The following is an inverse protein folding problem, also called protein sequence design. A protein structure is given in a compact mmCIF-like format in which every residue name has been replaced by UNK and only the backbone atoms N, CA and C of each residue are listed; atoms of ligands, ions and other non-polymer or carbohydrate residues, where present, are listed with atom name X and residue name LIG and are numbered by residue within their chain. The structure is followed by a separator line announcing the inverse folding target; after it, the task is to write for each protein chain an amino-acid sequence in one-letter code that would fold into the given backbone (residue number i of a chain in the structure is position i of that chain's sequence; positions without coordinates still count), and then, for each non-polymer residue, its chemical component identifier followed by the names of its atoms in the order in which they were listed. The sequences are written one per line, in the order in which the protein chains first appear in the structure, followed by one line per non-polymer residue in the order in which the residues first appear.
data_IF_132495054869
#
_entry.id   IF_132495054869
#
_cell.length_a   1.000
_cell.length_b   1.000
_cell.length_c   1.000
_cell.angle_alpha   90.00
_cell.angle_beta   90.00
_cell.angle_gamma   90.00
#
_symmetry.space_group_name_H-M   'P 1'
#
loop_
_entity.id
_entity.type
_entity.pdbx_description
1 polymer ?
#
# COMPACT_ATOMS: atom_id res chain seq x y z
N UNK A 1 33.00 4.39 -2.22
CA UNK A 1 32.62 4.53 -0.99
C UNK A 1 31.70 4.83 -0.38
N UNK A 2 30.46 5.82 -1.04
CA UNK A 2 29.53 5.79 -0.15
C UNK A 2 28.74 5.46 -0.04
N UNK A 3 28.11 4.57 -1.43
CA UNK A 3 27.17 3.96 -1.95
C UNK A 3 27.43 2.44 -0.99
N UNK A 4 28.45 2.01 -0.55
CA UNK A 4 28.87 0.84 0.18
C UNK A 4 28.66 1.32 1.54
N UNK A 5 28.62 2.30 2.00
CA UNK A 5 28.38 2.40 3.33
C UNK A 5 26.45 2.74 4.01
N UNK A 6 26.28 2.91 3.31
CA UNK A 6 24.78 3.66 2.83
C UNK A 6 23.96 1.95 2.73
N UNK A 7 24.22 1.43 1.65
CA UNK A 7 23.58 -0.12 1.81
C UNK A 7 24.36 -0.36 3.18
N UNK A 8 24.87 -0.48 4.06
CA UNK A 8 25.52 -1.28 5.28
C UNK A 8 25.24 -0.93 6.18
N UNK A 9 24.31 0.79 6.65
CA UNK A 9 23.94 1.23 7.17
C UNK A 9 22.13 0.50 6.87
N UNK A 10 21.39 0.53 5.74
CA UNK A 10 20.73 -0.04 5.34
C UNK A 10 20.22 -1.28 5.93
N UNK A 11 21.07 -2.26 6.08
CA UNK A 11 21.31 -3.55 6.21
C UNK A 11 21.20 -3.51 7.91
N UNK A 12 21.67 -2.57 8.44
CA UNK A 12 22.01 -2.70 9.83
C UNK A 12 20.54 -2.10 10.59
N UNK A 13 20.05 -1.05 9.67
CA UNK A 13 18.63 -0.97 10.20
C UNK A 13 17.63 -1.96 10.11
N UNK A 14 17.55 -2.83 8.78
CA UNK A 14 16.48 -3.79 8.91
C UNK A 14 16.64 -4.66 9.58
N UNK A 15 18.27 -5.48 10.30
CA UNK A 15 18.18 -6.61 10.97
C UNK A 15 18.22 -5.83 12.75
N UNK A 16 17.81 -4.82 12.87
CA UNK A 16 17.77 -3.86 14.02
C UNK A 16 16.14 -4.24 14.10
N UNK A 17 15.55 -3.45 13.09
CA UNK A 17 13.81 -3.15 13.16
C UNK A 17 13.44 -4.77 12.62
N UNK A 18 14.04 -5.87 12.59
CA UNK A 18 13.64 -7.39 12.14
C UNK A 18 13.37 -7.99 13.52
N UNK A 19 14.30 -7.39 14.65
CA UNK A 19 13.80 -8.41 15.95
C UNK A 19 13.01 -7.22 16.63
N UNK A 20 12.49 -6.32 16.04
CA UNK A 20 10.71 -5.94 16.83
C UNK A 20 9.97 -7.03 15.81
N UNK A 21 10.02 -7.36 14.75
CA UNK A 21 9.49 -8.26 13.94
C UNK A 21 9.10 -9.54 14.68
N UNK A 22 10.50 -10.03 15.09
CA UNK A 22 10.85 -11.34 15.41
C UNK A 22 10.05 -11.16 17.05
N UNK A 23 9.78 -10.77 17.65
CA UNK A 23 9.30 -9.96 18.85
C UNK A 23 7.84 -10.49 18.99
N UNK A 24 7.35 -9.54 17.83
CA UNK A 24 6.08 -9.77 17.79
C UNK A 24 5.39 -10.64 16.67
N UNK A 25 6.65 -11.67 16.39
CA UNK A 25 5.95 -12.75 15.62
C UNK A 25 5.53 -13.92 16.63
N UNK A 26 6.14 -13.90 18.01
CA UNK A 26 6.41 -14.41 19.41
C UNK A 26 4.88 -14.91 19.38
N UNK A 27 4.26 -13.59 19.07
CA UNK A 27 2.42 -13.68 19.67
C UNK A 27 1.41 -13.97 19.16
N UNK A 28 2.09 -14.56 17.93
CA UNK A 28 1.11 -15.38 17.20
C UNK A 28 -0.13 -15.05 15.94
N UNK A 29 0.89 -13.66 16.13
CA UNK A 29 0.17 -12.42 15.08
C UNK A 29 0.54 -12.47 13.66
N UNK A 30 -0.36 -13.40 12.81
CA UNK A 30 -0.23 -13.64 11.21
C UNK A 30 1.19 -12.66 10.55
N UNK A 31 0.69 -11.71 10.80
CA UNK A 31 1.02 -10.52 10.37
C UNK A 31 2.27 -9.16 11.46
N UNK A 32 2.90 -10.41 12.54
CA UNK A 32 3.73 -10.14 13.80
C UNK A 32 4.81 -9.26 12.94
N UNK A 33 5.32 -10.31 11.58
CA UNK A 33 6.88 -9.62 10.75
C UNK A 33 6.79 -8.08 10.32
N UNK A 34 5.66 -7.64 9.50
CA UNK A 34 5.40 -6.31 9.39
C UNK A 34 5.09 -5.40 10.04
N UNK A 35 4.27 -5.53 11.09
CA UNK A 35 3.71 -4.76 11.90
C UNK A 35 5.34 -4.63 13.06
N UNK A 36 5.53 -5.54 13.58
CA UNK A 36 6.67 -5.48 14.53
C UNK A 36 8.00 -4.63 13.85
N UNK A 37 8.32 -4.97 12.71
CA UNK A 37 9.71 -4.59 11.65
C UNK A 37 9.17 -3.00 11.72
N UNK A 38 7.94 -2.51 11.35
CA UNK A 38 7.38 -1.44 11.32
C UNK A 38 7.36 -0.64 12.10
N UNK A 39 7.02 -0.44 13.19
CA UNK A 39 7.71 -0.51 14.64
C UNK A 39 8.76 0.02 15.13
N UNK A 40 9.25 -0.65 14.96
CA UNK A 40 10.98 -0.71 15.35
C UNK A 40 11.26 -0.05 14.90
N UNK A 41 11.05 -0.19 13.20
CA UNK A 41 12.04 0.84 12.18
C UNK A 41 11.55 2.66 12.62
N UNK A 42 10.05 2.59 13.09
CA UNK A 42 9.35 4.11 12.77
C UNK A 42 10.14 4.89 14.23
N UNK A 43 10.18 3.80 15.52
CA UNK A 43 10.79 4.35 17.29
C UNK A 43 12.48 4.73 16.75
N UNK A 44 13.07 3.63 16.01
CA UNK A 44 14.59 3.80 15.46
C UNK A 44 14.90 5.07 14.56
N UNK A 45 13.61 5.50 14.21
CA UNK A 45 13.98 6.38 13.13
C UNK A 45 13.22 7.55 14.08
N UNK A 46 12.40 7.86 14.81
CA UNK A 46 12.00 9.13 15.37
C UNK A 46 13.25 9.70 16.68
N UNK A 47 13.49 8.24 17.48
CA UNK A 47 14.24 8.46 18.58
C UNK A 47 15.89 8.36 18.26
N UNK A 48 16.01 8.14 17.07
CA UNK A 48 17.57 8.32 17.02
C UNK A 48 19.09 8.09 17.72
N UNK A 49 19.24 6.80 18.37
CA UNK A 49 19.66 6.53 19.43
C UNK A 49 21.13 6.82 19.00
N UNK A 50 22.05 7.43 19.90
CA UNK A 50 23.73 8.14 19.44
C UNK A 50 24.20 6.98 18.71
N UNK A 51 24.10 5.38 19.17
CA UNK A 51 24.87 4.44 18.38
C UNK A 51 24.57 4.23 17.09
N UNK A 52 23.63 4.49 16.52
CA UNK A 52 22.60 4.25 15.06
C UNK A 52 22.23 5.54 14.16
N UNK A 53 22.65 7.04 14.72
CA UNK A 53 22.68 8.42 14.43
C UNK A 53 23.15 8.15 12.83
N UNK A 54 24.36 7.36 12.62
CA UNK A 54 24.63 7.00 11.17
C UNK A 54 24.27 5.86 11.01
N UNK A 55 23.50 5.12 10.76
CA UNK A 55 22.66 4.21 10.52
C UNK A 55 21.24 4.85 9.74
N UNK A 56 20.70 5.76 10.34
CA UNK A 56 19.58 6.30 10.08
C UNK A 56 19.34 7.70 9.28
N UNK A 57 19.34 7.24 8.12
CA UNK A 57 19.62 8.84 6.92
C UNK A 57 18.31 9.30 7.56
N UNK A 58 18.74 10.71 6.72
CA UNK A 58 17.44 11.48 7.09
C UNK A 58 16.71 11.01 5.98
N UNK A 59 16.55 10.93 4.56
CA UNK A 59 16.01 10.39 3.32
C UNK A 59 15.40 8.78 3.67
N UNK A 60 15.59 8.14 4.76
CA UNK A 60 14.67 6.68 4.95
C UNK A 60 16.04 5.59 4.10
N UNK A 61 15.36 4.33 4.25
CA UNK A 61 16.30 3.39 3.83
C UNK A 61 16.20 3.45 2.16
N UNK A 62 17.03 2.95 0.98
CA UNK A 62 16.98 3.43 -0.01
C UNK A 62 16.09 2.30 -0.41
N UNK A 63 15.05 3.26 -1.69
CA UNK A 63 13.89 2.63 -2.49
C UNK A 63 14.07 1.15 -2.59
N UNK A 64 15.53 0.85 -3.23
CA UNK A 64 15.32 -0.14 -3.87
C UNK A 64 14.95 -1.71 -2.55
N UNK A 65 15.12 -1.33 -1.45
CA UNK A 65 14.88 -2.42 0.02
C UNK A 65 13.11 -2.50 -0.70
N UNK A 66 12.70 -1.40 -0.33
CA UNK A 66 11.09 -1.49 -0.80
C UNK A 66 10.77 -2.28 -2.04
N UNK A 67 11.59 -1.75 -3.50
CA UNK A 67 11.50 -2.59 -4.69
C UNK A 67 11.29 -4.27 -4.88
N UNK A 68 12.81 -4.51 -4.01
CA UNK A 68 12.72 -5.31 -3.52
C UNK A 68 11.92 -6.53 -2.68
N UNK A 69 11.34 -6.28 -1.82
CA UNK A 69 9.53 -6.57 -1.23
C UNK A 69 8.37 -6.85 -2.33
N UNK A 70 8.45 -5.78 -2.66
CA UNK A 70 7.54 -5.28 -3.46
C UNK A 70 7.50 -6.52 -4.57
N UNK A 71 8.45 -7.16 -4.90
CA UNK A 71 9.18 -7.93 -6.29
C UNK A 71 8.73 -9.42 -6.07
N UNK A 72 9.39 -9.83 -4.43
CA UNK A 72 9.14 -10.85 -3.42
C UNK A 72 7.65 -11.18 -3.19
N UNK A 73 7.17 -10.40 -2.67
CA UNK A 73 5.41 -10.22 -2.44
C UNK A 73 5.09 -10.32 -3.47
N UNK A 74 5.53 -10.00 -5.28
CA UNK A 74 4.35 -9.88 -6.01
C UNK A 74 4.40 -11.57 -7.09
N UNK A 75 5.92 -12.55 -6.43
CA UNK A 75 5.71 -13.20 -7.49
C UNK A 75 4.95 -14.28 -6.31
N UNK A 76 5.29 -14.18 -4.92
CA UNK A 76 4.01 -15.21 -4.27
C UNK A 76 2.31 -15.05 -4.90
N UNK A 77 1.98 -13.52 -4.70
CA UNK A 77 0.69 -13.26 -5.45
C UNK A 77 0.26 -13.82 -6.81
N UNK A 78 1.39 -13.56 -7.46
CA UNK A 78 1.34 -13.69 -9.07
C UNK A 78 1.33 -15.73 -9.05
N UNK A 79 1.21 -16.61 -7.91
CA UNK A 79 1.06 -18.32 -8.20
C UNK A 79 0.20 -18.29 -7.86
N UNK A 80 -0.67 -17.40 -7.03
CA UNK A 80 -2.04 -17.36 -6.59
C UNK A 80 -3.22 -16.56 -7.40
N UNK A 81 -2.68 -16.08 -8.17
CA UNK A 81 -3.46 -15.81 -9.34
C UNK A 81 -4.66 -16.58 -10.32
N UNK A 82 -6.01 -16.85 -10.41
CA UNK A 82 -6.53 -17.76 -10.98
C UNK A 82 -7.26 -17.45 -11.24
N UNK A 83 -7.73 -17.45 -12.83
CA UNK A 83 -8.71 -16.98 -13.92
C UNK A 83 -9.91 -16.70 -13.11
N UNK A 84 -10.54 -17.78 -12.05
CA UNK A 84 -11.67 -17.08 -11.03
C UNK A 84 -11.87 -15.99 -10.33
N UNK A 85 -10.57 -15.44 -10.25
CA UNK A 85 -11.00 -14.00 -9.91
C UNK A 85 -11.07 -13.10 -10.49
N UNK A 86 -10.66 -12.82 -12.21
CA UNK A 86 -11.40 -12.14 -13.36
C UNK A 86 -13.13 -12.46 -13.03
N UNK A 87 -13.61 -13.29 -13.32
CA UNK A 87 -14.79 -13.73 -13.40
C UNK A 87 -15.55 -13.34 -11.97
N UNK A 88 -15.01 -13.51 -10.60
CA UNK A 88 -15.55 -12.79 -9.48
C UNK A 88 -15.76 -11.28 -9.59
N UNK A 89 -14.56 -10.38 -10.30
CA UNK A 89 -14.95 -9.21 -10.70
C UNK A 89 -15.47 -8.59 -11.90
N UNK A 90 -15.78 -9.80 -12.89
CA UNK A 90 -16.60 -9.63 -13.87
C UNK A 90 -17.90 -9.47 -13.66
N UNK A 91 -18.52 -10.23 -12.49
CA UNK A 91 -19.96 -10.53 -12.31
C UNK A 91 -20.11 -9.07 -10.74
N UNK A 92 -19.07 -8.84 -10.04
CA UNK A 92 -19.35 -7.82 -8.73
C UNK A 92 -18.89 -6.43 -9.31
N UNK A 93 -18.31 -6.06 -10.42
CA UNK A 93 -17.94 -5.19 -11.33
C UNK A 93 -18.75 -3.58 -10.98
N UNK A 94 -19.86 -3.58 -10.60
CA UNK A 94 -20.85 -2.25 -10.40
C UNK A 94 -20.98 -1.91 -9.02
N UNK A 95 -20.88 -2.71 -7.54
CA UNK A 95 -20.13 -3.05 -6.84
C UNK A 95 -18.87 -2.40 -6.35
N UNK A 96 -18.31 -3.10 -6.80
CA UNK A 96 -16.70 -2.49 -6.86
C UNK A 96 -16.64 -1.24 -7.12
N UNK A 97 -17.50 -1.07 -8.50
CA UNK A 97 -17.61 0.26 -8.80
C UNK A 97 -17.54 1.53 -8.08
N UNK A 98 -18.40 1.26 -7.59
CA UNK A 98 -20.04 2.42 -6.70
C UNK A 98 -18.38 2.79 -5.31
N UNK A 99 -18.28 1.19 -4.73
CA UNK A 99 -17.30 1.40 -3.69
C UNK A 99 -15.88 2.36 -4.09
N UNK A 100 -15.25 2.11 -5.26
CA UNK A 100 -14.18 3.13 -5.42
C UNK A 100 -14.25 4.34 -5.53
N UNK A 101 -16.04 4.59 -6.10
CA UNK A 101 -16.01 6.03 -6.25
C UNK A 101 -16.49 6.74 -4.87
N UNK A 102 -17.13 5.77 -4.28
CA UNK A 102 -17.43 6.23 -2.52
C UNK A 102 -16.06 6.39 -1.78
N UNK A 103 -15.24 5.70 -1.82
CA UNK A 103 -13.60 5.86 -1.70
C UNK A 103 -12.39 7.18 -2.29
N UNK A 104 -12.77 7.55 -3.73
CA UNK A 104 -12.54 8.92 -3.43
C UNK A 104 -13.39 10.22 -2.91
N UNK A 105 -14.96 9.60 -2.77
CA UNK A 105 -15.85 10.99 -2.59
C UNK A 105 -14.99 11.11 -0.44
N UNK A 106 -14.49 10.17 0.15
CA UNK A 106 -14.44 10.03 1.57
C UNK A 106 -12.97 11.01 1.42
N UNK A 107 -11.52 10.22 0.15
CA UNK A 107 -10.80 10.99 0.95
C UNK A 107 -10.83 12.21 -0.22
N UNK A 108 -11.69 13.23 -1.07
CA UNK A 108 -11.90 14.32 -1.08
C UNK A 108 -12.79 15.15 -0.05
N UNK A 109 -13.42 14.44 0.86
CA UNK A 109 -14.07 15.10 2.67
C UNK A 109 -12.86 15.00 3.28
N UNK A 110 -12.16 14.00 3.39
CA UNK A 110 -10.88 13.93 4.42
C UNK A 110 -10.28 15.07 4.18
N UNK A 111 -9.21 15.15 2.95
CA UNK A 111 -9.06 16.86 2.03
C UNK A 111 -9.80 17.87 2.41
N UNK A 112 -10.73 17.88 2.42
CA UNK A 112 -11.40 19.37 2.58
C UNK A 112 -11.66 19.34 4.50
N UNK A 113 -11.70 18.47 4.95
CA UNK A 113 -11.94 18.60 6.68
C UNK A 113 -10.15 19.56 7.27
N UNK A 114 -9.37 18.40 6.17
CA UNK A 114 -7.67 19.15 6.47
C UNK A 114 -7.42 20.10 5.85
N UNK A 115 -7.69 20.35 5.15
CA UNK A 115 -8.01 21.79 4.74
C UNK A 115 -8.62 23.01 5.79
N UNK A 116 -9.69 22.67 5.91
CA UNK A 116 -10.85 23.54 6.89
C UNK A 116 -10.38 23.48 8.03
N UNK A 117 -9.43 22.74 8.96
CA UNK A 117 -9.11 22.88 10.38
C UNK A 117 -8.24 22.81 10.04
N UNK A 118 -6.88 23.06 9.48
CA UNK A 118 -5.52 22.93 9.39
C UNK A 118 -5.31 24.23 8.63
N UNK A 119 -3.77 24.34 9.14
CA UNK A 119 -3.50 25.91 8.57
C UNK A 119 -2.33 25.37 6.92
N UNK A 120 -2.98 24.17 6.59
CA UNK A 120 -2.64 23.70 5.47
C UNK A 120 -3.35 24.26 4.47
N UNK A 121 -2.46 24.49 3.03
CA UNK A 121 -2.77 24.91 1.89
C UNK A 121 -3.91 23.87 1.43
N UNK A 122 -4.93 24.20 0.32
CA UNK A 122 -5.84 23.38 -0.34
C UNK A 122 -5.40 22.23 -0.71
N UNK A 123 -4.39 22.99 -2.21
CA UNK A 123 -4.00 21.66 -3.09
C UNK A 123 -2.98 20.66 -2.25
N UNK A 124 -2.08 21.32 -0.97
CA UNK A 124 -1.67 20.50 0.00
C UNK A 124 -2.34 18.84 0.74
N UNK A 125 -3.51 19.73 1.36
CA UNK A 125 -4.76 19.11 1.75
C UNK A 125 -5.23 17.90 0.89
N UNK A 126 -5.53 18.29 -0.27
CA UNK A 126 -6.40 17.48 -1.13
C UNK A 126 -5.31 15.78 -1.74
N UNK A 127 -3.92 16.23 -1.96
CA UNK A 127 -2.56 15.70 -2.72
C UNK A 127 -2.64 14.90 -1.87
N UNK A 128 -2.40 15.59 -0.21
CA UNK A 128 -2.21 15.04 1.33
C UNK A 128 -3.21 13.73 1.43
N UNK A 129 -4.45 13.76 1.38
CA UNK A 129 -5.38 12.66 1.65
C UNK A 129 -6.13 11.68 0.18
N UNK A 130 -5.24 12.29 -0.62
CA UNK A 130 -5.79 11.44 -2.01
C UNK A 130 -5.07 10.01 -1.67
N UNK A 131 -5.60 8.74 -1.66
CA UNK A 131 -5.38 7.72 -2.02
C UNK A 131 -3.84 7.88 -3.22
N UNK A 132 -2.74 7.46 -3.14
CA UNK A 132 -1.70 7.71 -3.98
C UNK A 132 -0.09 6.64 -3.90
N UNK A 133 -0.30 6.20 -2.62
CA UNK A 133 1.16 5.33 -2.06
C UNK A 133 1.86 6.55 -1.85
N UNK A 134 2.80 5.80 -0.63
CA UNK A 134 3.52 6.61 -0.16
C UNK A 134 5.27 7.27 -0.98
N UNK A 135 4.85 6.78 -2.42
CA UNK A 135 6.35 6.91 -2.89
C UNK A 135 5.93 7.77 -3.94
N UNK A 136 4.43 8.09 -4.36
CA UNK A 136 3.92 9.24 -5.81
C UNK A 136 3.52 10.23 -5.42
N UNK A 137 2.99 10.75 -4.39
CA UNK A 137 1.99 11.49 -4.08
C UNK A 137 3.15 12.73 -3.65
N UNK A 138 4.07 12.34 -2.99
CA UNK A 138 4.94 13.34 -2.56
C UNK A 138 5.84 14.07 -3.96
N UNK A 139 5.54 13.21 -5.25
CA UNK A 139 6.08 13.86 -6.28
C UNK A 139 5.12 14.77 -7.20
N UNK A 140 4.07 14.27 -6.88
CA UNK A 140 3.05 14.64 -7.26
C UNK A 140 3.09 16.38 -6.43
N UNK A 141 2.76 16.28 -5.59
CA UNK A 141 3.19 17.30 -4.18
C UNK A 141 3.51 18.01 -4.82
N UNK A 142 4.94 18.09 -5.18
CA UNK A 142 5.86 19.03 -6.02
C UNK A 142 5.42 19.33 -7.19
N UNK A 143 4.95 18.43 -8.40
CA UNK A 143 4.37 19.16 -9.42
C UNK A 143 3.57 20.41 -9.45
N UNK A 144 2.66 20.36 -8.47
CA UNK A 144 1.83 21.20 -8.13
C UNK A 144 1.86 22.28 -7.31
N UNK A 145 3.06 22.23 -7.06
CA UNK A 145 3.74 23.73 -5.90
C UNK A 145 2.91 22.98 -4.43
N UNK A 146 2.44 22.22 -4.27
CA UNK A 146 2.00 21.52 -2.58
C UNK A 146 3.36 21.58 -1.95
N UNK A 147 3.15 21.61 -0.51
CA UNK A 147 3.69 21.15 0.62
C UNK A 147 3.91 19.92 0.72
N UNK A 148 5.52 19.15 -0.05
CA UNK A 148 5.52 17.70 0.38
C UNK A 148 5.96 17.07 1.40
N UNK A 149 6.00 17.64 2.17
CA UNK A 149 6.03 17.27 3.86
C UNK A 149 5.19 17.28 4.73
N UNK A 150 4.02 18.08 4.40
CA UNK A 150 2.61 17.94 5.07
C UNK A 150 2.08 16.91 4.01
N UNK A 151 2.64 17.05 3.20
CA UNK A 151 1.52 15.57 1.79
C UNK A 151 2.29 13.82 2.96
N UNK A 152 3.85 14.15 2.47
CA UNK A 152 4.27 13.17 3.49
C UNK A 152 3.87 12.31 4.58
N UNK A 153 3.76 13.93 5.44
CA UNK A 153 3.52 13.29 6.87
C UNK A 153 1.89 12.86 6.86
N UNK A 154 0.76 13.46 6.25
CA UNK A 154 -0.56 12.95 5.99
C UNK A 154 -0.60 11.38 5.56
N UNK A 155 0.29 11.60 4.53
CA UNK A 155 0.67 9.62 3.86
C UNK A 155 1.22 8.98 4.70
N UNK A 156 1.96 8.96 5.61
CA UNK A 156 2.78 8.32 6.73
C UNK A 156 1.82 7.97 8.13
N UNK A 157 1.03 8.98 8.40
CA UNK A 157 0.18 9.13 9.52
C UNK A 157 -1.05 7.87 8.94
N UNK A 158 -1.39 8.18 7.91
CA UNK A 158 -2.48 7.02 7.50
C UNK A 158 -2.17 5.94 7.19
N UNK A 159 -1.03 5.24 6.74
CA UNK A 159 -0.46 4.10 6.41
C UNK A 159 0.20 3.18 7.51
N UNK A 160 1.02 4.10 8.56
CA UNK A 160 0.89 3.88 10.19
C UNK A 160 -0.37 3.33 10.93
N UNK A 161 -1.32 4.47 10.46
CA UNK A 161 -2.60 3.96 11.23
C UNK A 161 -3.46 2.58 10.52
N UNK A 162 -2.97 2.60 9.52
CA UNK A 162 -4.05 1.55 8.56
C UNK A 162 -2.95 0.46 8.84
N UNK A 163 -2.17 0.10 9.06
CA UNK A 163 -0.95 -1.11 9.20
C UNK A 163 -0.84 -1.21 10.41
N UNK A 164 -1.08 -0.60 11.62
CA UNK A 164 -1.51 -0.93 12.79
C UNK A 164 -3.10 -1.10 13.41
N UNK A 165 -3.69 -0.76 12.57
CA UNK A 165 -5.35 -0.80 13.02
C UNK A 165 -6.28 -1.95 12.30
N UNK A 166 -5.99 -2.35 11.16
CA UNK A 166 -6.94 -2.96 10.28
C UNK A 166 -6.35 -4.46 10.63
N UNK A 167 -5.19 -4.98 10.40
CA UNK A 167 -4.85 -6.02 10.64
C UNK A 167 -5.08 -6.66 12.12
N UNK A 168 -5.05 -6.00 13.25
CA UNK A 168 -5.44 -6.35 14.79
C UNK A 168 -7.47 -5.94 14.85
N UNK A 169 -7.79 -5.44 13.38
CA UNK A 169 -9.00 -5.59 13.56
C UNK A 169 -9.83 -6.82 12.90
N UNK A 170 -8.72 -7.02 11.66
CA UNK A 170 -9.77 -7.96 11.46
C UNK A 170 -9.45 -9.21 11.59
N UNK A 171 -8.37 -9.59 12.26
CA UNK A 171 -8.03 -10.49 13.94
C UNK A 171 -8.62 -10.57 14.56
N UNK A 172 -9.18 -9.87 15.41
CA UNK A 172 -10.41 -9.86 16.46
C UNK A 172 -11.65 -10.30 15.75
N UNK A 173 -12.36 -10.24 14.68
CA UNK A 173 -13.31 -10.64 13.93
C UNK A 173 -13.36 -11.94 13.53
N UNK A 174 -12.25 -12.17 12.61
CA UNK A 174 -12.17 -13.50 11.85
C UNK A 174 -11.60 -14.58 13.55
N UNK A 175 -11.06 -14.20 14.56
CA UNK A 175 -11.10 -14.88 15.84
C UNK A 175 -12.84 -14.74 16.91
N UNK A 176 -13.80 -14.55 16.38
CA UNK A 176 -15.28 -14.07 16.83
C UNK A 176 -15.98 -14.26 15.87
N UNK A 177 -16.19 -14.08 14.39
CA UNK A 177 -16.77 -15.05 13.45
C UNK A 177 -15.83 -15.26 12.54
N UNK A 178 -15.59 -16.95 12.18
CA UNK A 178 -14.69 -17.96 11.51
C UNK A 178 -15.97 -17.73 10.46
N UNK A 179 -14.82 -17.31 9.27
CA UNK A 179 -15.98 -16.79 7.83
C UNK A 179 -16.28 -18.69 7.34
N UNK A 180 -17.51 -18.92 7.47
CA UNK A 180 -17.77 -20.07 6.77
C UNK A 180 -17.87 -20.26 5.07
N UNK A 181 -17.47 -18.68 4.85
CA UNK A 181 -16.93 -18.70 3.55
C UNK A 181 -15.58 -18.60 2.87
N UNK A 182 -15.07 -19.07 3.97
CA UNK A 182 -13.27 -19.04 3.84
C UNK A 182 -13.07 -20.13 2.47
N UNK A 183 -13.16 -19.35 1.13
CA UNK A 183 -12.81 -19.92 0.01
C UNK A 183 -12.00 -21.44 0.66
N UNK A 184 -12.48 -22.64 0.58
CA UNK A 184 -11.23 -23.56 0.46
C UNK A 184 -10.11 -23.83 -0.22
N UNK A 185 -9.79 -22.71 -0.83
CA UNK A 185 -8.65 -22.47 -1.71
C UNK A 185 -7.75 -22.27 -0.83
N UNK A 186 -6.89 -23.27 -0.15
CA UNK A 186 -5.34 -23.43 -0.04
C UNK A 186 -4.96 -24.07 1.29
N UNK A 187 -4.90 -25.27 1.41
CA UNK A 187 -4.96 -26.18 2.51
C UNK A 187 -3.90 -27.44 0.89
N UNK A 188 -3.73 -26.52 -0.01
CA UNK A 188 -2.72 -27.23 -1.12
C UNK A 188 -1.27 -26.95 -1.16
N UNK A 189 -1.04 -25.68 -0.73
CA UNK A 189 0.71 -24.98 -0.60
C UNK A 189 1.45 -25.13 0.76
N UNK A 190 0.82 -25.91 1.44
CA UNK A 190 1.61 -26.50 2.56
C UNK A 190 2.56 -28.12 2.36
N UNK A 191 2.00 -27.91 0.68
CA UNK A 191 3.65 -29.08 0.26
C UNK A 191 5.04 -28.87 0.36
N UNK A 192 5.44 -29.03 1.18
CA UNK A 192 6.86 -29.20 1.16
C UNK A 192 7.41 -29.24 -0.03
N UNK A 193 7.35 -28.71 -0.67
CA UNK A 193 8.16 -29.10 -2.48
C UNK A 193 9.32 -29.47 -2.09
N UNK A 194 9.43 -30.59 -2.18
CA UNK A 194 10.79 -31.42 -2.66
C UNK A 194 11.82 -30.49 -3.83
N UNK A 195 13.22 -30.61 -2.62
CA UNK A 195 14.26 -29.96 -2.94
C UNK A 195 14.61 -30.74 -4.54
N UNK A 196 13.91 -30.15 -5.56
CA UNK A 196 14.20 -30.54 -6.66
C UNK A 196 14.85 -29.77 -7.17
N UNK A 197 15.67 -30.00 -8.76
CA UNK A 197 16.25 -29.36 -9.61
C UNK A 197 15.44 -29.06 -10.65
N UNK A 198 14.02 -29.58 -11.06
CA UNK A 198 12.82 -29.06 -11.50
C UNK A 198 12.09 -27.70 -11.02
N UNK A 199 12.08 -28.01 -9.57
CA UNK A 199 11.72 -26.87 -8.86
C UNK A 199 12.06 -26.00 -8.91
N UNK A 200 13.96 -25.93 -8.93
CA UNK A 200 14.67 -24.54 -8.77
C UNK A 200 14.82 -24.09 -10.08
N UNK A 201 14.54 -24.30 -11.25
CA UNK A 201 14.17 -24.32 -12.48
C UNK A 201 13.16 -22.93 -12.75
N UNK A 202 12.15 -23.91 -12.14
CA UNK A 202 10.73 -22.93 -12.68
C UNK A 202 10.62 -21.91 -11.31
N UNK A 203 11.53 -21.94 -10.40
CA UNK A 203 11.76 -20.44 -9.57
C UNK A 203 12.53 -19.62 -10.01
N UNK A 204 13.90 -19.97 -10.93
CA UNK A 204 14.54 -19.29 -12.23
C UNK A 204 13.75 -18.62 -13.19
N UNK A 205 12.90 -19.48 -13.97
CA UNK A 205 12.29 -18.68 -14.79
C UNK A 205 10.46 -17.88 -14.39
N UNK A 206 10.01 -18.22 -13.09
CA UNK A 206 9.78 -17.18 -12.21
C UNK A 206 10.30 -15.48 -12.02
N UNK A 207 11.50 -15.99 -11.61
CA UNK A 207 12.43 -15.07 -11.20
C UNK A 207 12.54 -13.84 -12.93
N UNK A 208 12.73 -14.64 -13.47
CA UNK A 208 13.61 -13.83 -14.75
C UNK A 208 12.06 -12.94 -15.22
N UNK A 209 11.35 -13.95 -15.53
CA UNK A 209 9.88 -13.23 -16.04
C UNK A 209 9.15 -12.26 -15.25
N UNK A 210 9.19 -12.18 -13.39
CA UNK A 210 9.27 -11.15 -12.64
C UNK A 210 9.90 -10.06 -13.13
N UNK A 211 11.47 -10.52 -13.19
CA UNK A 211 12.31 -9.04 -13.52
C UNK A 211 11.68 -8.27 -14.85
N UNK A 212 11.63 -9.36 -16.09
CA UNK A 212 11.23 -8.14 -17.49
C UNK A 212 9.73 -7.55 -17.14
N UNK A 213 8.99 -8.58 -16.67
CA UNK A 213 7.83 -7.63 -16.59
C UNK A 213 7.65 -6.60 -15.62
N UNK A 214 8.28 -6.66 -14.41
CA UNK A 214 8.83 -5.05 -13.35
C UNK A 214 9.52 -4.21 -14.44
N UNK A 215 10.54 -4.48 -15.13
CA UNK A 215 10.73 -3.83 -15.93
C UNK A 215 9.63 -2.83 -16.95
N UNK A 216 8.86 -3.61 -17.90
CA UNK A 216 7.59 -3.52 -18.77
C UNK A 216 6.81 -2.60 -17.99
N UNK A 217 6.51 -2.82 -16.77
CA UNK A 217 5.56 -1.94 -15.89
C UNK A 217 6.03 -0.48 -15.61
N UNK A 218 6.98 -0.51 -15.06
CA UNK A 218 7.94 0.85 -15.46
C UNK A 218 8.11 1.50 -16.18
N UNK A 219 8.08 1.18 -17.78
CA UNK A 219 7.83 1.54 -19.18
C UNK A 219 6.98 2.53 -19.06
N UNK A 220 5.54 1.40 -18.90
CA UNK A 220 3.92 1.39 -19.00
C UNK A 220 4.02 2.45 -18.30
N UNK A 221 4.40 2.97 -16.64
CA UNK A 221 4.42 3.78 -15.57
C UNK A 221 3.07 3.14 -14.57
N UNK A 222 2.63 1.68 -14.97
CA UNK A 222 2.20 1.70 -13.91
C UNK A 222 1.80 1.83 -12.64
N UNK A 223 0.95 1.59 -11.04
CA UNK A 223 1.20 1.98 -9.88
C UNK A 223 2.06 0.85 -9.43
N UNK A 224 2.93 1.10 -8.46
CA UNK A 224 3.89 -0.03 -7.82
C UNK A 224 4.12 -0.74 -8.61
N UNK A 225 4.97 -0.57 -9.65
CA UNK A 225 5.35 -1.33 -10.70
C UNK A 225 6.42 -2.87 -10.72
N UNK A 226 6.73 -2.70 -9.41
CA UNK A 226 7.87 -4.01 -9.13
C UNK A 226 6.90 -5.12 -8.34
N UNK A 227 5.61 -4.47 -7.93
CA UNK A 227 4.51 -5.60 -7.34
C UNK A 227 3.99 -5.93 -8.57
N UNK A 228 3.32 -5.18 -9.25
CA UNK A 228 2.38 -5.78 -10.37
C UNK A 228 2.88 -6.03 -11.51
N UNK A 229 4.45 -5.66 -11.73
CA UNK A 229 4.93 -6.29 -12.62
C UNK A 229 5.24 -7.71 -12.52
N UNK A 230 5.80 -8.13 -11.30
CA UNK A 230 6.03 -9.49 -10.82
C UNK A 230 4.98 -10.72 -10.67
N UNK A 231 3.79 -9.93 -10.12
CA UNK A 231 2.54 -10.75 -10.08
C UNK A 231 1.71 -10.82 -11.51
N UNK A 232 1.95 -9.86 -12.24
CA UNK A 232 1.34 -10.23 -13.81
C UNK A 232 2.32 -11.09 -14.28
N UNK A 233 3.72 -11.17 -14.05
CA UNK A 233 4.67 -11.51 -15.32
C UNK A 233 4.69 -13.25 -14.98
N UNK A 234 4.72 -13.61 -13.14
CA UNK A 234 4.50 -14.88 -12.67
C UNK A 234 3.12 -15.20 -13.24
N UNK A 235 1.73 -14.64 -12.93
CA UNK A 235 0.43 -15.11 -13.66
C UNK A 235 0.86 -15.40 -15.14
N UNK A 236 1.10 -14.61 -16.16
CA UNK A 236 1.48 -15.10 -17.16
C UNK A 236 1.88 -16.00 -17.51
N UNK A 237 3.04 -16.60 -16.86
CA UNK A 237 3.71 -17.86 -16.90
C UNK A 237 3.33 -19.20 -16.31
N UNK A 238 2.89 -18.69 -15.01
CA UNK A 238 1.88 -19.87 -14.54
C UNK A 238 0.55 -20.50 -15.41
N UNK A 239 0.00 -19.27 -16.11
CA UNK A 239 -1.50 -19.37 -17.08
C UNK A 239 -0.92 -20.63 -18.44
N UNK A 240 0.03 -19.84 -18.54
CA UNK A 240 0.90 -20.04 -20.36
C UNK A 240 1.23 -21.64 -19.67
N UNK A 241 2.19 -21.87 -18.88
CA UNK A 241 2.93 -23.14 -18.05
C UNK A 241 1.99 -24.22 -18.14
N UNK A 242 0.59 -23.72 -17.13
CA UNK A 242 -0.32 -24.76 -16.89
C UNK A 242 -1.36 -25.20 -17.93
N UNK A 243 -1.44 -24.36 -19.39
CA UNK A 243 -1.65 -24.48 -20.62
C UNK A 243 -1.16 -25.81 -21.49
N UNK A 244 0.44 -25.43 -21.48
CA UNK A 244 1.11 -26.23 -22.23
C UNK A 244 2.25 -27.48 -21.45
N UNK A 245 1.79 -27.37 -20.37
CA UNK A 245 2.65 -28.77 -19.51
C UNK A 245 1.95 -29.94 -18.54
N UNK A 246 0.31 -29.22 -18.63
CA UNK A 246 -0.40 -30.07 -18.07
C UNK A 246 -0.72 -30.48 -16.82
N UNK A 247 0.34 -29.64 -15.86
CA UNK A 247 0.24 -29.41 -14.37
C UNK A 247 0.94 -28.44 -13.89
N UNK A 248 0.33 -28.43 -12.88
CA UNK A 248 0.10 -26.68 -12.24
C UNK A 248 1.74 -26.66 -11.88
N UNK A 249 2.21 -25.91 -12.39
CA UNK A 249 3.94 -25.18 -11.80
C UNK A 249 3.58 -24.81 -10.50
N UNK A 250 3.71 -25.41 -9.55
CA UNK A 250 4.47 -25.22 -8.19
C UNK A 250 6.21 -24.67 -8.03
N UNK A 251 5.92 -23.33 -7.91
CA UNK A 251 7.75 -23.12 -7.79
C UNK A 251 7.73 -23.49 -5.89
N UNK A 252 8.99 -23.63 -5.86
CA UNK A 252 9.10 -23.82 -4.56
C UNK A 252 9.30 -22.26 -3.84
N UNK A 253 8.62 -21.68 -3.28
CA UNK A 253 8.91 -20.45 -2.66
C UNK A 253 8.36 -20.84 -1.04
N UNK A 254 9.56 -20.82 -0.09
CA UNK A 254 9.73 -20.90 1.05
C UNK A 254 8.91 -19.52 2.12
N UNK A 255 8.54 -19.84 2.97
CA UNK A 255 7.88 -18.88 3.69
C UNK A 255 8.96 -17.70 4.44
N UNK A 256 9.95 -18.01 4.33
CA UNK A 256 11.24 -17.18 4.24
C UNK A 256 11.43 -16.10 3.72
N UNK A 257 10.60 -16.81 2.10
CA UNK A 257 10.42 -15.49 1.51
C UNK A 257 9.84 -14.29 1.63
N UNK A 258 8.32 -14.95 2.42
CA UNK A 258 7.14 -13.84 2.75
C UNK A 258 7.86 -13.06 3.78
N UNK A 259 8.22 -13.88 4.67
CA UNK A 259 9.18 -13.08 6.03
C UNK A 259 10.11 -11.79 5.31
N UNK A 260 11.06 -12.16 4.46
CA UNK A 260 11.64 -11.37 4.18
C UNK A 260 11.09 -9.83 3.15
N UNK A 261 9.89 -10.20 2.45
CA UNK A 261 9.28 -8.95 1.83
C UNK A 261 8.76 -8.33 2.86
N UNK A 262 7.94 -8.65 4.18
CA UNK A 262 7.62 -8.42 4.95
C UNK A 262 8.36 -7.17 5.93
N UNK A 263 9.48 -7.87 5.98
CA UNK A 263 10.83 -7.02 6.61
C UNK A 263 11.56 -5.98 6.18
N UNK A 264 11.40 -6.08 4.86
CA UNK A 264 11.93 -5.24 3.63
C UNK A 264 10.81 -4.00 3.85
N UNK A 265 9.54 -4.25 3.58
CA UNK A 265 8.15 -3.49 3.59
C UNK A 265 8.40 -2.34 4.83
N UNK A 266 7.98 -3.41 6.17
CA UNK A 266 7.91 -2.99 7.22
C UNK A 266 8.92 -1.71 7.82
N UNK A 267 10.18 -2.35 7.40
CA UNK A 267 11.74 -1.09 7.98
C UNK A 267 11.89 0.00 6.24
N UNK A 268 10.94 -0.49 5.52
CA UNK A 268 11.43 0.80 4.35
C UNK A 268 10.21 2.15 4.98
N UNK A 269 8.82 1.46 4.96
CA UNK A 269 7.38 2.27 5.65
C UNK A 269 8.22 3.19 6.80
N UNK A 270 8.64 2.52 8.07
CA UNK A 270 9.12 2.69 9.21
C UNK A 270 10.34 3.95 9.40
N UNK A 271 10.95 4.01 8.36
CA UNK A 271 12.52 4.20 8.00
C UNK A 271 11.78 5.56 7.87
N UNK A 272 10.49 6.11 6.97
CA UNK A 272 10.70 7.20 6.49
C UNK A 272 9.58 8.55 7.94
N UNK A 273 9.38 7.74 8.42
CA UNK A 273 9.06 8.48 9.62
C UNK A 273 10.46 9.54 10.25
N UNK A 274 10.61 11.06 10.43
CA UNK A 274 11.51 11.29 11.07
C UNK A 274 10.73 12.55 11.87
N UNK A 275 11.67 12.49 13.21
CA UNK A 275 11.19 13.85 13.93
C UNK A 275 10.82 14.65 13.65
N UNK A 276 11.95 15.81 12.51
CA UNK A 276 11.20 17.10 11.82
C UNK A 276 10.01 17.13 11.48
N UNK A 277 8.91 15.86 10.41
CA UNK A 277 8.28 16.15 10.49
C UNK A 277 6.93 16.48 11.31
N UNK A 278 7.22 16.37 12.44
CA UNK A 278 6.18 16.49 13.66
C UNK A 278 6.62 17.65 14.15
N UNK A 279 7.62 18.79 14.31
CA UNK A 279 8.01 20.11 14.60
C UNK A 279 7.21 21.34 14.11
N UNK A 280 6.16 21.92 14.99
CA UNK A 280 5.78 23.21 14.09
C UNK A 280 4.19 22.80 13.84
N UNK A 281 3.95 21.32 14.01
CA UNK A 281 2.67 21.07 12.76
C UNK A 281 1.68 20.34 13.24
N UNK A 282 1.45 20.63 15.07
CA UNK A 282 0.63 19.88 15.66
C UNK A 282 -0.59 20.26 15.66
N UNK A 283 -1.64 21.04 15.27
CA UNK A 283 -2.84 20.78 14.56
C UNK A 283 -2.99 20.34 13.30
N UNK A 284 -1.94 20.26 12.62
CA UNK A 284 -1.88 19.59 11.06
C UNK A 284 -2.25 18.03 11.07
N UNK A 285 -1.19 17.78 12.60
CA UNK A 285 -0.79 16.30 12.55
C UNK A 285 -2.33 15.72 13.01
N UNK A 286 -2.81 16.02 14.55
CA UNK A 286 -4.19 16.30 14.55
C UNK A 286 -5.14 16.20 13.82
N UNK A 287 -5.27 16.68 12.90
CA UNK A 287 -6.18 16.53 12.05
C UNK A 287 -6.25 15.67 11.20
N UNK A 288 -5.37 15.62 10.27
CA UNK A 288 -4.69 14.31 10.15
C UNK A 288 -4.91 12.85 10.77
N UNK A 289 -4.80 12.55 11.40
CA UNK A 289 -4.61 11.91 12.38
C UNK A 289 -6.04 11.71 12.54
N UNK A 290 -7.18 12.26 12.79
CA UNK A 290 -8.42 12.36 13.13
C UNK A 290 -9.02 11.74 11.91
N UNK A 291 -8.68 12.85 10.82
CA UNK A 291 -9.26 12.53 9.34
C UNK A 291 -8.88 11.16 8.70
N UNK A 292 -8.16 10.70 9.22
CA UNK A 292 -7.56 9.05 8.80
C UNK A 292 -8.47 8.41 9.31
N UNK A 293 -8.31 8.34 10.60
CA UNK A 293 -9.43 7.52 12.09
C UNK A 293 -10.50 7.29 11.25
N UNK A 294 -10.98 8.59 10.60
CA UNK A 294 -12.65 8.72 10.34
C UNK A 294 -12.64 8.14 9.39
N UNK A 295 -11.90 8.32 8.03
CA UNK A 295 -11.71 7.97 6.76
C UNK A 295 -11.80 6.33 6.98
N UNK A 296 -11.19 5.87 7.82
CA UNK A 296 -10.45 4.25 7.93
C UNK A 296 -11.79 3.82 8.33
N UNK A 297 -12.59 3.97 9.33
CA UNK A 297 -14.29 4.11 9.63
C UNK A 297 -14.90 3.74 8.95
N UNK A 298 -15.07 5.38 7.69
CA UNK A 298 -15.90 5.02 6.93
C UNK A 298 -15.98 4.44 5.85
N UNK A 299 -14.35 3.60 5.30
CA UNK A 299 -14.42 2.79 4.27
C UNK A 299 -14.49 1.37 4.98
N UNK A 300 -14.53 0.65 6.08
CA UNK A 300 -14.89 -0.40 6.38
C UNK A 300 -16.40 -0.28 7.04
N UNK A 301 -17.06 0.70 7.19
CA UNK A 301 -18.42 0.83 7.08
C UNK A 301 -18.84 0.40 5.90
N UNK A 302 -18.77 0.86 5.17
CA UNK A 302 -18.60 0.80 3.66
C UNK A 302 -18.34 -0.56 2.87
N UNK A 303 -17.22 -1.76 3.65
CA UNK A 303 -17.07 -2.72 3.13
C UNK A 303 -17.55 -4.01 3.74
N UNK A 304 -18.22 -3.61 5.09
CA UNK A 304 -19.24 -4.44 5.77
C UNK A 304 -20.34 -4.51 4.67
N UNK A 305 -21.00 -3.30 4.43
CA UNK A 305 -22.19 -3.13 3.35
C UNK A 305 -22.08 -4.09 2.28
N UNK A 306 -21.04 -3.72 1.71
CA UNK A 306 -20.80 -4.59 0.08
C UNK A 306 -20.00 -6.04 0.71
N UNK A 307 -19.47 -6.58 1.71
CA UNK A 307 -19.44 -7.90 2.06
C UNK A 307 -20.97 -8.31 1.88
N UNK A 308 -21.95 -7.71 2.49
CA UNK A 308 -23.14 -8.67 2.67
C UNK A 308 -24.08 -8.79 1.04
N UNK A 309 -23.63 -7.57 0.61
CA UNK A 309 -24.30 -7.19 -1.06
C UNK A 309 -23.50 -8.09 -1.89
N UNK A 310 -22.26 -8.12 -1.91
CA UNK A 310 -21.52 -8.96 -2.98
C UNK A 310 -21.15 -10.29 -2.63
N UNK A 311 -21.54 -10.56 -1.51
CA UNK A 311 -21.37 -12.35 -1.00
C UNK A 311 -19.88 -12.37 -0.76
N UNK A 312 -19.07 -11.31 -1.04
CA UNK A 312 -17.78 -11.66 -0.59
C UNK A 312 -17.38 -11.51 0.61
N UNK A 313 -16.27 -12.78 1.18
CA UNK A 313 -15.51 -12.46 2.68
C UNK A 313 -15.33 -11.22 3.75
N UNK A 314 -15.98 -10.79 4.79
CA UNK A 314 -16.06 -9.37 5.20
C UNK A 314 -14.25 -9.35 5.46
N UNK A 315 -13.15 -10.37 5.80
CA UNK A 315 -11.66 -10.01 5.96
C UNK A 315 -11.28 -9.46 4.11
N UNK A 316 -11.71 -10.35 3.19
CA UNK A 316 -10.97 -9.87 2.20
C UNK A 316 -11.77 -8.41 1.82
N UNK A 317 -13.48 -7.89 2.10
CA UNK A 317 -13.96 -6.76 1.27
C UNK A 317 -13.19 -5.47 2.03
N UNK A 318 -13.08 -6.06 3.65
CA UNK A 318 -12.09 -4.71 4.14
C UNK A 318 -10.98 -4.48 4.10
N UNK A 319 -9.82 -5.21 3.74
CA UNK A 319 -8.65 -5.02 3.13
C UNK A 319 -8.52 -4.69 2.12
N UNK A 320 -9.39 -5.16 0.74
CA UNK A 320 -9.72 -4.48 -0.59
C UNK A 320 -10.25 -3.14 -0.37
N UNK A 321 -10.77 -2.69 0.48
CA UNK A 321 -11.27 -1.39 0.65
C UNK A 321 -10.83 -0.63 1.06
N UNK A 322 -9.83 -0.77 2.38
CA UNK A 322 -9.52 -0.03 3.18
C UNK A 322 -8.29 0.83 2.56
N UNK A 323 -8.12 1.70 2.83
CA UNK A 323 -7.04 3.48 2.43
C UNK A 323 -5.96 2.62 2.87
N UNK A 324 -5.34 1.38 2.28
CA UNK A 324 -3.54 1.09 2.75
C UNK A 324 -2.77 1.52 1.33
N UNK A 325 -1.76 1.00 1.09
CA UNK A 325 -0.92 0.70 0.16
C UNK A 325 -1.27 -0.34 -0.11
N UNK A 326 -0.63 -0.74 -1.40
CA UNK A 326 -1.06 -1.77 -2.40
C UNK A 326 -0.29 -2.89 -2.04
N UNK A 327 1.05 -2.98 -1.41
CA UNK A 327 1.94 -3.95 -0.81
C UNK A 327 1.48 -4.41 0.32
N UNK A 328 1.40 -3.26 1.53
CA UNK A 328 0.68 -3.55 2.89
C UNK A 328 -0.55 -4.43 3.05
N UNK A 329 -1.30 -4.32 2.20
CA UNK A 329 -3.17 -4.65 1.93
C UNK A 329 -2.97 -6.42 1.23
N UNK A 330 -1.57 -6.43 0.40
CA UNK A 330 -1.42 -7.62 -0.01
C UNK A 330 -1.06 -8.30 0.88
N UNK A 331 0.27 -8.11 1.96
CA UNK A 331 0.65 -8.55 2.54
C UNK A 331 -0.22 -9.10 3.74
N UNK A 332 -0.84 -8.16 3.87
CA UNK A 332 -1.86 -8.81 5.23
C UNK A 332 -2.78 -9.47 4.64
N UNK A 333 -3.32 -9.49 3.50
CA UNK A 333 -4.24 -10.76 3.10
C UNK A 333 -3.93 -12.07 2.59
N UNK A 334 -2.49 -12.41 2.56
CA UNK A 334 -1.77 -13.78 2.44
C UNK A 334 -2.41 -14.64 3.78
N UNK A 335 -1.76 -14.01 4.95
CA UNK A 335 -1.33 -14.68 6.08
C UNK A 335 -3.37 -14.68 6.78
N UNK A 336 -3.98 -14.20 6.33
CA UNK A 336 -5.28 -14.21 6.91
C UNK A 336 -6.36 -14.79 5.97
N UNK A 337 -5.76 -15.40 4.90
CA UNK A 337 -6.80 -16.69 3.92
C UNK A 337 -7.70 -15.30 2.89
N UNK A 338 -7.32 -14.52 2.90
CA UNK A 338 -7.99 -13.41 1.99
C UNK A 338 -7.88 -13.48 0.85
N UNK A 339 -8.79 -13.51 0.39
CA UNK A 339 -8.67 -13.13 -1.65
C UNK A 339 -7.63 -11.74 -1.85
N UNK A 340 -6.54 -12.43 -1.84
CA UNK A 340 -5.04 -11.42 -2.10
C UNK A 340 -5.15 -10.78 -3.46
N UNK A 341 -5.54 -11.97 -4.55
CA UNK A 341 -5.59 -11.29 -6.02
C UNK A 341 -6.86 -10.17 -5.88
N UNK A 342 -7.65 -10.02 -5.47
CA UNK A 342 -9.11 -9.26 -5.67
C UNK A 342 -8.75 -7.72 -4.85
N UNK A 343 -7.93 -8.05 -3.56
CA UNK A 343 -7.54 -7.27 -3.06
C UNK A 343 -6.77 -6.07 -3.34
N UNK A 344 -5.55 -6.71 -4.28
CA UNK A 344 -4.09 -5.79 -5.34
C UNK A 344 -5.15 -5.36 -6.29
N UNK A 345 -6.21 -6.27 -6.54
CA UNK A 345 -6.78 -5.61 -8.26
C UNK A 345 -7.82 -4.34 -7.62
N UNK A 346 -8.52 -4.74 -6.81
CA UNK A 346 -9.18 -3.02 -6.19
C UNK A 346 -8.55 -2.20 -6.02
N UNK A 347 -7.00 -1.89 -4.84
CA UNK A 347 -6.15 -1.54 -4.68
C UNK A 347 -5.91 -0.25 -5.74
N UNK A 348 -5.26 -1.11 -6.88
CA UNK A 348 -4.65 -0.54 -8.42
C UNK A 348 -5.73 -0.53 -8.62
N UNK A 349 -6.65 -0.60 -8.99
CA UNK A 349 -7.66 0.08 -9.80
C UNK A 349 -8.40 1.76 -9.33
N UNK A 350 -7.99 1.52 -7.69
CA UNK A 350 -8.20 2.76 -7.10
C UNK A 350 -6.89 3.61 -7.67
N UNK A 351 -6.12 3.25 -7.10
CA UNK A 351 -5.27 4.13 -7.56
C UNK A 351 -4.87 4.79 -8.95
N UNK A 352 -5.54 3.91 -9.61
CA UNK A 352 -5.38 4.11 -11.10
C UNK A 352 -6.85 5.33 -11.49
N UNK A 353 -7.88 4.70 -11.01
CA UNK A 353 -8.94 5.71 -10.74
C UNK A 353 -8.90 7.73 -10.07
N UNK A 354 -7.62 7.45 -9.22
CA UNK A 354 -7.64 8.52 -8.07
C UNK A 354 -6.72 9.37 -9.17
N UNK A 355 -5.78 9.25 -9.25
CA UNK A 355 -4.41 9.37 -10.49
C UNK A 355 -5.23 10.22 -11.76
N UNK A 356 -6.30 9.36 -12.47
CA UNK A 356 -7.11 10.07 -13.78
C UNK A 356 -7.61 11.35 -13.15
N UNK A 357 -8.61 11.19 -12.10
CA UNK A 357 -9.56 11.99 -11.62
C UNK A 357 -9.01 13.59 -10.64
N UNK A 358 -7.96 13.24 -10.51
CA UNK A 358 -6.72 13.86 -9.54
C UNK A 358 -6.69 15.56 -10.91
N UNK A 359 -6.07 15.29 -12.05
CA UNK A 359 -5.62 16.10 -12.80
C UNK A 359 -6.96 17.16 -13.23
N UNK A 360 -8.24 16.40 -13.85
CA UNK A 360 -9.25 17.23 -13.81
C UNK A 360 -9.68 17.89 -12.77
N UNK A 361 -9.81 17.30 -11.33
CA UNK A 361 -10.26 17.98 -10.68
C UNK A 361 -9.79 19.58 -10.19
N UNK A 362 -8.41 19.23 -9.93
CA UNK A 362 -7.24 20.07 -9.78
C UNK A 362 -7.69 21.43 -10.93
N UNK A 363 -7.39 21.31 -11.93
CA UNK A 363 -8.24 22.23 -13.23
C UNK A 363 -9.24 22.81 -12.74
N UNK A 364 -10.41 22.08 -12.44
CA UNK A 364 -11.88 23.00 -11.89
C UNK A 364 -11.41 23.44 -10.72
N UNK A 365 -10.84 23.65 -9.84
CA UNK A 365 -10.32 23.84 -8.74
C UNK A 365 -9.48 25.63 -8.53
N UNK A 366 -8.63 25.06 -9.69
CA UNK A 366 -8.07 26.26 -9.81
C UNK A 366 -8.87 27.46 -10.91
N UNK A 367 -9.43 27.31 -11.04
CA UNK A 367 -10.11 28.10 -12.07
C UNK A 367 -11.32 28.80 -11.52
N UNK A 368 -11.66 27.85 -10.53
CA UNK A 368 -12.80 28.80 -9.18
C UNK A 368 -11.96 29.72 -8.56
N UNK A 369 -10.74 29.35 -8.42
CA UNK A 369 -9.88 30.51 -7.89
C UNK A 369 -9.48 31.73 -8.33
N UNK A 370 -9.44 31.36 -9.87
CA UNK A 370 -9.12 32.42 -10.30
C UNK A 370 -10.38 33.34 -10.60
N UNK A 371 -12.03 33.02 -10.83
CA UNK A 371 -12.66 33.61 -11.00
C UNK A 371 -13.39 34.38 -10.05
N UNK A 372 -12.96 33.75 -8.48
CA UNK A 372 -13.23 34.43 -7.25
C UNK A 372 -11.91 35.91 -7.05
N UNK A 373 -11.05 35.76 -7.25
CA UNK A 373 -10.27 36.74 -7.29
C UNK A 373 -10.43 38.34 -8.26
N UNK A 374 -11.37 37.51 -9.41
CA UNK A 374 -11.09 39.12 -10.12
C UNK A 374 -12.80 39.96 -10.50
N UNK A 375 -14.04 39.40 -9.04
CA UNK A 375 -15.14 40.48 -9.10
C UNK A 375 -14.95 42.11 -9.01
N UNK A 376 -13.56 42.04 -8.24
CA UNK A 376 -13.68 43.50 -7.33
C UNK A 376 -13.12 44.65 -8.46
N UNK A 377 -12.42 44.29 -9.37
CA UNK A 377 -11.32 45.07 -10.17
C UNK A 377 -12.45 45.88 -11.32
N UNK A 378 -13.98 45.36 -11.75
CA UNK A 378 -14.00 45.35 -12.90
C UNK A 378 -15.03 46.78 -12.70
N UNK A 379 -15.55 47.08 -11.44
CA UNK A 379 -16.34 47.86 -11.06
C UNK A 379 -15.66 49.28 -10.33
N UNK A 380 -14.72 49.33 -10.66
CA UNK A 380 -13.83 51.00 -10.18
C UNK A 380 -13.18 51.59 -11.40
N UNK A 381 -13.79 51.09 -12.63
CA UNK A 381 -13.31 52.01 -13.93
C UNK A 381 -14.41 52.34 -14.44
N UNK A 382 -15.62 52.18 -14.50
CA UNK A 382 -16.40 53.66 -14.97
C UNK A 382 -17.11 54.46 -14.39
N UNK A 383 -16.70 54.99 -13.32
CA UNK A 383 -16.93 56.36 -12.76
C UNK A 383 -15.46 57.33 -12.69
N UNK A 384 -15.22 57.57 -13.81
CA UNK A 384 -14.25 58.86 -14.28
C UNK A 384 -13.93 59.20 -15.48
#
# INVERSE_FOLDING_TARGET
MRIKNDFLRDIIMIFISSLGGFLLSLTGMTIGWMVGTMTAAACLSLFRPAPLKEAVSQHGIHKGWLSFGQMLLGIELGQKMNMSVILIFKENWLFVGVMLILSVIFAMLSGFVLWRFSNADMMTSFVGTAPGGLSAMPGIAQEVGANTAIVSLVQTIRVLLVVMTIPFFVFFIHSKYPDSHAVTHQMLAAGTSEFGAEYVMWTAVFTLAAFFACKAAKRLKFPAPWLLGSMIGVAAVQIAGSSLAGYSLTAWWPHGFSVLSQICLGATIGSKIHKEMFIGVSKTLTVAFLGSVGLIIAMIASAVVTAHVAGISLTTAILAFSPGGIAEMATTSVPLHADSTFVVAVQVLRVVLVIAMMPPFFRLLHHRSEKTAHPHIKKAGTEG
#
